data_IF_392603637198
#
_entry.id   IF_392603637198
#
_cell.length_a   1.000
_cell.length_b   1.000
_cell.length_c   1.000
_cell.angle_alpha   90.00
_cell.angle_beta   90.00
_cell.angle_gamma   90.00
#
_symmetry.space_group_name_H-M   'P 1'
#
loop_
_entity.id
_entity.type
_entity.pdbx_description
1 polymer ?
#
# COMPACT_ATOMS: atom_id res chain seq x y z
N UNK A 1 -8.19 -5.10 26.55
CA UNK A 1 -6.67 -4.79 26.34
C UNK A 1 -6.29 -4.60 24.84
N UNK A 2 -6.25 -5.52 24.30
CA UNK A 2 -5.68 -5.36 22.31
C UNK A 2 -6.53 -4.52 21.72
N UNK A 3 -8.21 -4.43 21.64
CA UNK A 3 -8.62 -3.82 20.80
C UNK A 3 -8.35 -2.22 21.15
N UNK A 4 -7.95 -1.59 21.89
CA UNK A 4 -7.87 -0.49 22.48
C UNK A 4 -6.33 0.39 21.67
N UNK A 5 -5.30 -1.06 21.58
CA UNK A 5 -3.99 -1.02 21.16
C UNK A 5 -4.18 -0.69 19.29
N UNK A 6 -4.97 -1.30 19.21
CA UNK A 6 -5.59 -1.73 17.34
C UNK A 6 -5.74 -0.29 16.67
N UNK A 7 -7.11 0.04 17.69
CA UNK A 7 -7.61 1.24 17.30
C UNK A 7 -7.07 2.57 17.50
N UNK A 8 -5.80 2.94 18.64
CA UNK A 8 -5.16 3.87 18.47
C UNK A 8 -3.79 3.65 17.34
N UNK A 9 -3.23 2.71 17.21
CA UNK A 9 -2.33 2.25 15.73
C UNK A 9 -2.67 2.90 14.81
N UNK A 10 -3.99 2.73 14.25
CA UNK A 10 -4.57 3.22 13.59
C UNK A 10 -5.29 4.60 13.15
N UNK A 11 -5.75 5.09 14.39
CA UNK A 11 -5.62 6.88 14.83
C UNK A 11 -3.92 7.28 14.36
N UNK A 12 -3.11 6.73 14.63
CA UNK A 12 -1.44 7.42 14.99
C UNK A 12 -1.06 7.30 13.38
N UNK A 13 -1.63 6.16 12.56
CA UNK A 13 -1.68 5.64 11.44
C UNK A 13 -2.13 6.76 10.27
N UNK A 14 -3.57 7.27 10.55
CA UNK A 14 -4.45 8.41 9.56
C UNK A 14 -4.03 9.53 10.09
N UNK A 15 -3.70 10.01 11.67
CA UNK A 15 -3.09 11.64 11.66
C UNK A 15 -1.62 12.01 10.98
N UNK A 16 -1.00 11.02 10.93
CA UNK A 16 0.23 10.92 9.86
C UNK A 16 -0.01 11.07 8.18
N UNK A 17 0.09 12.26 8.18
CA UNK A 17 0.20 12.95 7.09
C UNK A 17 2.06 12.51 6.34
N UNK A 18 1.94 11.16 5.94
CA UNK A 18 3.44 10.33 5.04
C UNK A 18 3.43 11.01 4.20
N UNK A 19 4.32 11.57 3.92
CA UNK A 19 5.03 11.69 2.79
C UNK A 19 4.46 11.17 1.71
N UNK A 20 3.78 11.41 0.34
CA UNK A 20 3.41 10.55 -0.81
C UNK A 20 4.66 9.67 -1.51
N UNK A 21 5.46 10.19 -1.66
CA UNK A 21 6.67 8.90 -1.62
C UNK A 21 6.88 7.95 -0.62
N UNK A 22 6.96 8.16 0.26
CA UNK A 22 6.73 7.61 1.32
C UNK A 22 5.85 5.99 1.04
N UNK A 23 4.51 6.72 1.03
CA UNK A 23 3.18 5.62 0.93
C UNK A 23 2.89 5.23 -0.80
N UNK A 24 4.22 5.99 -1.59
CA UNK A 24 3.95 4.88 -3.06
C UNK A 24 5.26 3.53 -2.69
N UNK A 25 6.02 3.94 -1.88
CA UNK A 25 7.51 3.26 -1.41
C UNK A 25 6.84 2.04 -0.59
N UNK A 26 5.88 2.33 -0.08
CA UNK A 26 4.93 1.06 1.14
C UNK A 26 4.61 0.57 0.49
N UNK A 27 3.35 0.90 -1.01
CA UNK A 27 2.53 0.38 -1.67
C UNK A 27 3.58 -0.63 -3.03
N UNK A 28 4.92 -0.32 -3.31
CA UNK A 28 5.90 -0.82 -3.95
C UNK A 28 6.24 -2.43 -3.03
N UNK A 29 6.88 -1.72 -1.75
CA UNK A 29 6.73 -2.62 -0.83
C UNK A 29 5.54 -3.98 -0.81
N UNK A 30 4.57 -3.63 -0.54
CA UNK A 30 3.17 -4.23 -0.46
C UNK A 30 3.07 -5.20 -1.18
N UNK A 31 3.43 -4.96 -2.43
CA UNK A 31 3.31 -5.96 -3.55
C UNK A 31 4.14 -7.11 -3.84
N UNK A 32 5.58 -6.58 -3.43
CA UNK A 32 6.62 -6.83 -3.58
C UNK A 32 6.34 -8.56 -2.39
N UNK A 33 6.07 -8.15 -1.17
CA UNK A 33 5.77 -8.89 -0.17
C UNK A 33 4.72 -9.92 -0.71
N UNK A 34 3.40 -9.33 -1.27
CA UNK A 34 1.99 -10.46 -1.83
C UNK A 34 2.56 -11.24 -2.54
N UNK A 35 3.73 -11.37 -3.40
CA UNK A 35 4.08 -12.47 -4.29
C UNK A 35 3.48 -13.76 -3.85
N UNK A 36 2.35 -14.20 -4.81
CA UNK A 36 2.12 -15.34 -4.44
C UNK A 36 2.34 -16.80 -4.54
N UNK A 37 2.38 -17.69 -3.65
CA UNK A 37 2.78 -19.12 -3.47
C UNK A 37 2.73 -20.05 -4.33
N UNK A 38 1.39 -19.85 -4.79
CA UNK A 38 0.84 -20.76 -5.85
C UNK A 38 -0.12 -20.35 -7.15
N UNK A 39 0.25 -20.88 -8.58
CA UNK A 39 -0.40 -20.09 -9.75
C UNK A 39 -1.52 -19.60 -9.91
N UNK A 40 -2.34 -20.68 -9.25
CA UNK A 40 -3.95 -20.24 -9.06
C UNK A 40 -3.93 -18.77 -9.04
N UNK A 41 -3.40 -18.54 -7.88
CA UNK A 41 -3.54 -16.50 -7.81
C UNK A 41 -3.24 -15.68 -8.49
N UNK A 42 -2.12 -15.97 -9.62
CA UNK A 42 -0.76 -15.09 -10.33
C UNK A 42 -2.50 -14.17 -11.18
N UNK A 43 -3.21 -14.85 -11.70
CA UNK A 43 -4.36 -13.59 -12.58
C UNK A 43 -5.04 -12.51 -11.43
N UNK A 44 -5.14 -13.11 -10.09
CA UNK A 44 -5.62 -11.87 -9.41
C UNK A 44 -4.56 -11.17 -8.76
N UNK A 45 -3.10 -11.39 -8.72
CA UNK A 45 -1.91 -10.71 -8.14
C UNK A 45 -1.73 -9.84 -9.41
N UNK A 46 -1.80 -10.30 -10.99
CA UNK A 46 -1.36 -9.35 -11.35
C UNK A 46 -2.85 -8.23 -11.44
N UNK A 47 -3.63 -8.57 -11.73
CA UNK A 47 -5.09 -7.08 -11.11
C UNK A 47 -4.64 -6.30 -10.26
N UNK A 48 -4.09 -7.17 -9.05
CA UNK A 48 -3.52 -6.16 -7.70
C UNK A 48 -2.59 -5.58 -8.22
N UNK A 49 -1.03 -5.69 -8.76
CA UNK A 49 -0.60 -5.02 -9.08
C UNK A 49 -0.83 -3.95 -10.22
N UNK A 50 -2.00 -4.13 -10.52
CA UNK A 50 -2.26 -3.34 -11.98
C UNK A 50 -3.12 -2.13 -10.99
N UNK A 51 -3.56 -2.27 -10.31
CA UNK A 51 -4.57 -1.46 -9.74
C UNK A 51 -3.69 -0.17 -8.70
N UNK A 52 -2.86 -1.25 -8.26
CA UNK A 52 -1.51 -0.64 -7.02
C UNK A 52 -0.66 0.49 -8.41
N UNK A 53 -0.50 -0.11 -9.23
CA UNK A 53 0.83 0.70 -10.14
C UNK A 53 -0.39 2.13 -10.81
N UNK A 54 -1.59 1.81 -10.43
CA UNK A 54 -2.66 2.86 -11.03
C UNK A 54 -2.44 4.35 -9.58
N UNK A 55 -2.64 3.67 -8.97
CA UNK A 55 -2.77 4.37 -7.37
C UNK A 55 -1.37 4.97 -7.00
N UNK A 56 -0.24 4.07 -7.31
CA UNK A 56 0.98 4.54 -7.27
C UNK A 56 1.11 6.19 -8.26
N UNK A 57 0.63 5.39 -9.24
CA UNK A 57 1.58 7.00 -10.62
C UNK A 57 0.44 7.76 -10.63
N UNK A 58 -0.95 7.84 -9.56
CA UNK A 58 -1.64 9.34 -9.32
C UNK A 58 -1.16 9.53 -7.84
N UNK A 59 -0.35 9.14 -6.78
CA UNK A 59 0.86 9.79 -5.94
C UNK A 59 1.32 10.31 -6.41
N UNK A 60 2.33 9.60 -7.05
CA UNK A 60 3.61 10.38 -7.87
C UNK A 60 3.52 11.67 -8.36
N UNK A 61 2.35 11.64 -9.02
CA UNK A 61 2.06 12.78 -9.77
C UNK A 61 1.30 13.61 -9.32
N UNK A 62 1.43 14.07 -7.59
CA UNK A 62 0.53 14.65 -6.70
C UNK A 62 2.47 15.49 -6.18
N UNK A 63 3.55 14.71 -6.37
CA UNK A 63 4.88 15.25 -5.87
C UNK A 63 5.34 16.16 -6.76
N UNK A 64 5.29 17.41 -6.09
CA UNK A 64 6.69 19.19 -7.51
C UNK A 64 7.73 18.62 -7.41
N UNK A 65 8.18 18.49 -8.60
CA UNK A 65 9.44 18.22 -8.92
C UNK A 65 10.78 18.97 -8.80
#
# INVERSE_FOLDING_TARGET
MIQLLFGHLLQKCTERQFPLADVAQILDSAITSLKPCCPQNLPVYTEIQKCMGIVRNQILALIPT
#
